data_IF_160120114605
#
_entry.id   IF_160120114605
#
_cell.length_a   1.000
_cell.length_b   1.000
_cell.length_c   1.000
_cell.angle_alpha   90.00
_cell.angle_beta   90.00
_cell.angle_gamma   90.00
#
_symmetry.space_group_name_H-M   'P 1'
#
loop_
_entity.id
_entity.type
_entity.pdbx_description
1 polymer ?
#
# COMPACT_ATOMS: atom_id res chain seq x y z
N UNK A 1 -0.08 -14.40 -10.32
CA UNK A 1 0.44 -14.23 -9.28
C UNK A 1 -0.35 -12.85 -8.16
N UNK A 2 -1.36 -12.72 -7.73
CA UNK A 2 -1.92 -11.29 -6.68
C UNK A 2 -0.11 -10.68 -6.02
N UNK A 3 0.12 -9.44 -5.98
CA UNK A 3 0.89 -9.32 -5.33
C UNK A 3 0.58 -8.75 -3.93
N UNK A 4 -0.91 -8.66 -3.51
CA UNK A 4 -1.05 -8.40 -2.23
C UNK A 4 -1.14 -10.24 -1.54
N UNK A 5 -1.74 -10.09 -0.67
CA UNK A 5 -2.20 -11.78 0.06
C UNK A 5 -3.44 -11.57 0.93
N UNK A 6 -4.06 -13.18 0.90
CA UNK A 6 -5.06 -13.06 2.01
C UNK A 6 -4.72 -12.75 3.49
N UNK A 7 -5.48 -11.96 3.90
CA UNK A 7 -4.79 -12.00 5.47
C UNK A 7 -6.14 -12.68 6.33
N UNK A 8 -6.25 -13.10 7.41
CA UNK A 8 -6.91 -13.50 8.65
C UNK A 8 -7.83 -12.47 8.81
N UNK A 9 -8.94 -13.27 9.70
CA UNK A 9 -9.55 -11.91 9.84
C UNK A 9 -9.96 -12.57 11.20
N UNK A 10 -10.44 -11.80 12.47
CA UNK A 10 -9.90 -12.21 13.54
C UNK A 10 -10.68 -11.49 14.74
N UNK A 11 -11.46 -12.40 15.34
CA UNK A 11 -12.34 -11.51 16.37
C UNK A 11 -11.47 -10.81 17.73
N UNK A 12 -12.02 -9.31 17.72
CA UNK A 12 -11.72 -8.93 19.44
C UNK A 12 -12.12 -9.53 20.40
N UNK A 13 -12.04 -10.66 20.99
CA UNK A 13 -12.35 -11.40 22.01
C UNK A 13 -12.46 -10.75 23.25
N UNK A 14 -11.67 -9.85 23.72
CA UNK A 14 -11.36 -8.96 25.32
C UNK A 14 -12.48 -7.93 25.02
N UNK A 15 -12.19 -7.26 23.51
CA UNK A 15 -13.33 -5.88 23.56
C UNK A 15 -14.73 -6.47 23.49
N UNK A 16 -14.79 -7.49 22.77
CA UNK A 16 -16.18 -7.87 22.63
C UNK A 16 -16.64 -8.26 23.86
N UNK A 17 -16.41 -9.21 24.26
CA UNK A 17 -16.30 -9.55 26.17
C UNK A 17 -17.09 -7.95 27.08
N UNK A 18 -16.34 -7.02 26.85
CA UNK A 18 -16.40 -6.06 27.32
C UNK A 18 -17.46 -4.97 27.05
N UNK A 19 -17.72 -4.73 25.63
CA UNK A 19 -18.83 -3.84 24.95
C UNK A 19 -19.69 -4.87 24.68
N UNK A 20 -20.12 -5.93 24.71
CA UNK A 20 -21.45 -6.52 24.27
C UNK A 20 -21.48 -6.69 22.75
N UNK A 21 -20.18 -6.45 21.77
CA UNK A 21 -20.21 -6.67 20.54
C UNK A 21 -19.40 -7.81 19.68
N UNK A 22 -19.77 -7.94 18.57
CA UNK A 22 -19.10 -9.02 17.77
C UNK A 22 -18.14 -7.86 16.56
N UNK A 23 -17.15 -7.27 17.49
CA UNK A 23 -16.23 -6.61 16.18
C UNK A 23 -15.42 -8.12 15.64
N UNK A 24 -14.95 -7.36 14.53
CA UNK A 24 -13.66 -8.75 13.98
C UNK A 24 -13.04 -7.71 13.30
N UNK A 25 -11.38 -8.23 13.18
CA UNK A 25 -10.16 -7.31 12.47
C UNK A 25 -9.94 -7.88 11.32
N UNK A 26 -9.89 -7.48 10.00
CA UNK A 26 -9.18 -8.19 8.78
C UNK A 26 -7.92 -7.28 8.95
N UNK A 27 -6.67 -8.43 9.53
CA UNK A 27 -5.48 -8.27 9.62
C UNK A 27 -4.46 -7.48 8.76
N UNK A 28 -4.47 -6.09 7.41
CA UNK A 28 -4.31 -5.71 6.75
C UNK A 28 -2.58 -5.50 7.09
N UNK A 29 -2.24 -5.71 8.41
CA UNK A 29 -0.83 -5.04 8.40
C UNK A 29 -0.11 -6.44 8.28
N UNK A 30 -0.74 -7.51 7.49
CA UNK A 30 0.22 -8.31 7.46
C UNK A 30 0.40 -8.40 5.95
N UNK A 31 -0.09 -7.24 5.18
CA UNK A 31 0.52 -7.28 3.54
C UNK A 31 1.62 -6.98 3.41
N UNK A 32 2.28 -6.88 2.26
CA UNK A 32 3.44 -7.19 2.15
C UNK A 32 3.89 -5.71 2.29
N UNK A 33 3.17 -4.38 2.02
CA UNK A 33 3.59 -2.79 2.17
C UNK A 33 3.02 -2.58 3.63
N UNK A 34 2.52 -3.44 4.21
CA UNK A 34 1.48 -2.89 5.60
C UNK A 34 0.09 -2.28 5.55
N UNK A 35 -0.22 -2.35 4.64
CA UNK A 35 -1.48 -1.50 4.55
C UNK A 35 -2.67 -2.05 3.47
N UNK A 36 -3.78 -1.80 3.68
CA UNK A 36 -4.74 -2.43 2.72
C UNK A 36 -4.86 -1.81 1.07
N UNK A 37 -4.31 -0.61 1.25
CA UNK A 37 -3.72 0.03 -0.09
C UNK A 37 -3.28 -0.71 -0.98
N UNK A 38 -2.69 -2.11 -1.32
CA UNK A 38 -1.63 -2.62 -2.11
C UNK A 38 -3.25 -3.41 -2.68
N UNK A 39 -4.75 -3.26 -1.98
CA UNK A 39 -4.97 -4.58 -2.49
C UNK A 39 -5.68 -3.64 -4.03
N UNK A 40 -5.95 -2.92 -4.10
CA UNK A 40 -6.83 -1.65 -5.08
C UNK A 40 -5.35 -1.16 -6.17
N UNK A 41 -4.37 -0.66 -5.36
CA UNK A 41 -3.50 0.26 -6.28
C UNK A 41 -2.52 -1.85 -7.17
N UNK A 42 -2.18 -2.49 -6.23
CA UNK A 42 -2.08 -3.72 -7.09
C UNK A 42 -2.77 -3.77 -8.18
N UNK A 43 -3.93 -4.04 -8.53
CA UNK A 43 -4.66 -4.41 -9.82
C UNK A 43 -4.63 -3.30 -11.19
N UNK A 44 -4.75 -1.66 -10.04
CA UNK A 44 -4.60 -1.08 -11.02
C UNK A 44 -3.38 -0.85 -11.58
N UNK A 45 -2.16 -1.45 -11.02
CA UNK A 45 -0.91 -1.82 -11.49
C UNK A 45 -1.04 -2.42 -12.83
N UNK A 46 -1.42 -3.49 -12.58
CA UNK A 46 -1.11 -4.94 -13.30
C UNK A 46 -2.39 -4.51 -14.49
N UNK A 47 -3.37 -4.25 -14.27
CA UNK A 47 -4.05 -3.22 -15.56
C UNK A 47 -3.41 -2.45 -15.87
N UNK A 48 -2.56 -1.26 -15.66
CA UNK A 48 -1.87 -0.61 -16.69
C UNK A 48 -0.61 -1.31 -17.28
N UNK A 49 0.07 -2.06 -16.37
CA UNK A 49 1.11 -2.65 -17.41
C UNK A 49 0.69 -3.59 -18.47
N UNK A 50 -0.41 -4.15 -18.22
CA UNK A 50 -1.07 -4.69 -19.11
C UNK A 50 -1.21 -4.03 -20.59
N UNK A 51 -1.12 -2.60 -20.03
CA UNK A 51 -1.88 -1.72 -21.72
C UNK A 51 -0.39 -1.32 -21.82
N UNK A 52 0.89 -1.56 -21.83
CA UNK A 52 1.99 -1.14 -21.65
C UNK A 52 2.70 0.08 -21.17
N UNK A 53 2.17 0.08 -19.98
CA UNK A 53 2.35 1.80 -19.13
C UNK A 53 3.30 1.12 -17.89
N UNK A 54 4.35 1.99 -18.70
CA UNK A 54 5.90 1.86 -17.92
C UNK A 54 6.29 2.75 -16.71
N UNK A 55 5.67 3.64 -16.91
CA UNK A 55 6.13 4.79 -15.85
C UNK A 55 4.58 5.27 -14.88
N UNK A 56 4.23 5.32 -13.75
CA UNK A 56 3.21 5.66 -12.61
C UNK A 56 3.62 6.70 -11.76
N UNK A 57 3.16 7.44 -11.49
CA UNK A 57 3.21 8.93 -10.82
C UNK A 57 1.55 8.59 -10.04
N UNK A 58 2.06 8.65 -8.87
CA UNK A 58 1.36 8.91 -7.47
C UNK A 58 1.22 9.91 -6.74
N UNK A 59 0.19 10.70 -6.11
CA UNK A 59 0.28 11.61 -5.33
C UNK A 59 -0.72 11.44 -3.97
N UNK A 60 0.34 11.00 -3.33
CA UNK A 60 0.50 10.40 -1.86
C UNK A 60 1.53 10.31 -0.71
N UNK A 61 1.55 11.21 0.10
CA UNK A 61 2.82 10.80 1.24
C UNK A 61 2.37 9.73 2.33
N UNK A 62 1.31 8.80 2.05
CA UNK A 62 0.79 7.48 2.97
C UNK A 62 1.04 6.53 1.96
N UNK A 63 -0.06 5.33 2.74
CA UNK A 63 0.14 4.03 2.55
C UNK A 63 -0.16 4.14 0.61
N UNK A 64 -0.90 4.98 0.13
CA UNK A 64 -1.31 4.91 -1.73
C UNK A 64 0.35 5.00 -2.10
N UNK A 65 0.82 5.99 -1.65
CA UNK A 65 2.31 5.86 -2.28
C UNK A 65 3.17 4.77 -1.93
N UNK A 66 3.06 4.59 -0.90
CA UNK A 66 3.75 3.40 -0.58
C UNK A 66 3.58 1.86 -1.14
N UNK A 67 2.08 2.39 -1.29
CA UNK A 67 1.64 0.92 -2.04
C UNK A 67 2.04 1.17 -3.42
N UNK A 68 1.96 2.45 -4.49
CA UNK A 68 2.36 2.34 -5.52
C UNK A 68 3.56 2.26 -5.93
N UNK A 69 4.79 2.57 -5.09
CA UNK A 69 6.11 1.75 -5.24
C UNK A 69 6.39 1.35 -5.00
N UNK A 70 5.93 -0.07 -3.79
CA UNK A 70 5.96 -1.61 -3.77
C UNK A 70 5.26 -2.23 -5.02
N UNK A 71 4.39 -1.91 -5.58
CA UNK A 71 3.31 -2.65 -6.83
C UNK A 71 4.89 -2.49 -8.08
N UNK A 72 5.12 -0.68 -8.28
CA UNK A 72 5.66 -0.53 -9.26
C UNK A 72 7.18 -1.63 -9.36
N UNK A 73 8.01 -1.49 -8.32
CA UNK A 73 9.04 -2.03 -8.02
C UNK A 73 8.56 -4.15 -8.67
N UNK A 74 7.40 -4.33 -7.72
CA UNK A 74 7.38 -5.76 -8.12
C UNK A 74 7.11 -5.92 -9.54
N UNK A 75 6.17 -5.27 -10.64
CA UNK A 75 6.47 -5.19 -11.82
C UNK A 75 6.93 -4.47 -12.79
N UNK A 76 8.47 -4.26 -12.26
CA UNK A 76 9.72 -3.52 -13.11
C UNK A 76 9.19 -2.32 -13.80
N UNK A 77 8.35 -1.75 -13.09
CA UNK A 77 7.46 -0.09 -13.51
C UNK A 77 8.42 1.02 -12.40
N UNK A 78 8.70 1.56 -13.77
CA UNK A 78 9.29 2.94 -12.94
C UNK A 78 7.92 3.51 -11.99
N UNK A 79 8.44 4.21 -10.85
CA UNK A 79 7.33 5.00 -10.21
C UNK A 79 7.78 6.32 -9.64
N UNK A 80 7.44 7.46 -9.71
CA UNK A 80 7.67 8.62 -9.18
C UNK A 80 6.48 9.05 -7.67
N UNK A 81 6.46 9.33 -6.62
CA UNK A 81 5.35 9.69 -5.68
C UNK A 81 5.99 11.26 -5.92
N UNK A 82 4.90 12.20 -5.43
CA UNK A 82 4.62 13.64 -5.53
C UNK A 82 4.33 13.39 -3.57
N UNK A 83 4.83 13.85 -3.20
CA UNK A 83 4.46 14.13 -1.24
C UNK A 83 4.50 15.56 -1.18
N UNK A 84 3.39 16.03 -0.34
CA UNK A 84 3.62 17.38 0.15
C UNK A 84 4.88 17.81 0.89
N UNK A 85 4.81 18.65 1.03
CA UNK A 85 6.42 19.40 2.06
C UNK A 85 5.67 18.97 3.71
N UNK A 86 4.52 18.71 4.28
CA UNK A 86 4.53 18.46 5.18
C UNK A 86 4.30 17.23 5.66
N UNK A 87 4.60 16.19 4.29
CA UNK A 87 4.84 14.68 4.72
C UNK A 87 5.91 14.31 5.31
N UNK A 88 5.74 13.30 6.55
CA UNK A 88 6.99 12.68 7.15
C UNK A 88 7.94 12.20 6.39
N UNK A 89 9.29 12.28 6.84
CA UNK A 89 10.14 12.08 6.47
C UNK A 89 10.50 10.40 6.37
N UNK A 90 9.95 10.00 7.14
CA UNK A 90 10.27 8.52 7.77
C UNK A 90 9.54 8.38 5.97
N UNK A 91 8.05 8.88 6.23
CA UNK A 91 7.67 7.65 4.60
C UNK A 91 8.06 8.20 3.47
N UNK A 92 8.69 9.37 3.35
CA UNK A 92 9.29 9.45 1.72
C UNK A 92 10.52 8.78 1.81
N UNK A 93 11.20 8.05 3.35
CA UNK A 93 12.44 7.28 3.11
C UNK A 93 12.14 5.82 2.93
N UNK A 94 10.87 5.54 3.25
CA UNK A 94 9.75 3.97 3.00
C UNK A 94 9.66 3.74 1.58
N UNK A 95 9.67 5.23 0.71
CA UNK A 95 8.85 4.98 -0.11
C UNK A 95 9.83 4.79 -1.21
N UNK A 96 11.48 5.97 -0.94
CA UNK A 96 12.26 5.45 -1.61
C UNK A 96 12.99 3.97 -1.79
N UNK A 97 12.84 3.59 -0.28
CA UNK A 97 13.60 2.44 -0.31
C UNK A 97 13.06 1.40 -0.62
N UNK A 98 11.41 1.42 -1.77
CA UNK A 98 10.84 0.70 -2.66
C UNK A 98 11.37 1.36 -3.56
N UNK A 99 12.19 1.74 -3.72
CA UNK A 99 12.79 2.45 -5.42
C UNK A 99 12.17 3.17 -5.87
N UNK A 100 11.17 3.88 -5.55
CA UNK A 100 10.59 5.02 -6.39
C UNK A 100 11.15 6.50 -5.86
N UNK A 101 11.21 7.56 -7.05
CA UNK A 101 11.28 8.96 -7.04
C UNK A 101 10.47 9.57 -5.91
N UNK A 102 11.24 10.49 -5.14
CA UNK A 102 9.81 11.01 -4.43
C UNK A 102 10.10 12.54 -4.60
N UNK A 103 9.09 13.45 -4.81
CA UNK A 103 9.45 14.53 -5.44
C UNK A 103 8.34 15.07 -4.00
N UNK A 104 8.87 16.49 -3.44
CA UNK A 104 7.86 17.70 -2.89
C UNK A 104 7.31 18.75 -3.62
#
# INVERSE_FOLDING_TARGET
>A
MSIYVKTPLKPLTRINERCGKNFQVKMECYQPDGSFKIRGVSRFCEEQKAKGVKKLVCASGGNSGHAAAYCARELGMECTVVIPGSASSYMADVIRREGAKVLT
#
